data_IF_796264261663
#
_entry.id   IF_796264261663
#
_cell.length_a   1.000
_cell.length_b   1.000
_cell.length_c   1.000
_cell.angle_alpha   90.00
_cell.angle_beta   90.00
_cell.angle_gamma   90.00
#
_symmetry.space_group_name_H-M   'P 1'
#
loop_
_entity.id
_entity.type
_entity.pdbx_description
1 polymer ?
#
# COMPACT_ATOMS: atom_id res chain seq x y z
N UNK A 1 20.55 -7.20 16.25
CA UNK A 1 20.03 -6.11 15.78
C UNK A 1 19.09 -6.59 14.34
N UNK A 2 19.33 -7.39 13.53
CA UNK A 2 18.54 -7.77 12.47
C UNK A 2 16.84 -8.38 13.20
N UNK A 3 16.81 -8.72 14.40
CA UNK A 3 15.31 -8.85 15.07
C UNK A 3 15.01 -7.53 14.94
N UNK A 4 15.42 -6.51 15.53
CA UNK A 4 14.97 -5.14 15.71
C UNK A 4 14.52 -4.66 14.44
N UNK A 5 15.14 -4.66 13.24
CA UNK A 5 14.83 -4.42 12.08
C UNK A 5 13.57 -4.67 11.55
N UNK A 6 13.86 -6.49 11.48
CA UNK A 6 12.56 -7.72 11.14
C UNK A 6 11.17 -7.00 12.07
N UNK A 7 11.40 -6.91 13.35
CA UNK A 7 9.87 -6.50 14.38
C UNK A 7 9.63 -4.64 14.13
N UNK A 8 10.72 -3.97 13.39
CA UNK A 8 10.24 -2.89 13.17
C UNK A 8 9.60 -2.58 11.73
N UNK A 9 10.06 -3.37 10.68
CA UNK A 9 9.43 -3.46 9.34
C UNK A 9 7.84 -3.97 9.66
N UNK A 10 7.59 -5.06 10.43
CA UNK A 10 6.31 -5.32 10.48
C UNK A 10 5.40 -4.29 11.17
N UNK A 11 5.73 -3.95 12.32
CA UNK A 11 5.20 -2.77 12.73
C UNK A 11 4.55 -1.23 12.23
N UNK A 12 5.71 -1.17 11.15
CA UNK A 12 5.57 -0.41 10.27
C UNK A 12 4.52 -0.89 9.26
N UNK A 13 4.52 -2.47 8.80
CA UNK A 13 3.00 -2.69 7.79
C UNK A 13 2.18 -3.00 8.38
N UNK A 14 2.08 -3.18 9.22
CA UNK A 14 0.86 -3.22 10.61
C UNK A 14 0.16 -1.40 10.47
N UNK A 15 0.77 -1.04 10.68
CA UNK A 15 0.72 0.59 10.64
C UNK A 15 -0.21 0.98 9.30
N UNK A 16 0.75 0.94 8.31
CA UNK A 16 0.07 0.25 6.98
C UNK A 16 -0.92 0.25 6.39
N UNK A 17 -1.06 -1.30 7.34
CA UNK A 17 -2.57 -1.90 6.77
C UNK A 17 -3.66 -1.22 7.57
N UNK A 18 -3.37 -0.57 8.73
CA UNK A 18 -4.34 -0.10 9.55
C UNK A 18 -4.90 1.46 8.85
N UNK A 19 -4.16 1.84 7.90
CA UNK A 19 -4.23 3.29 8.06
C UNK A 19 -4.78 3.21 6.39
N UNK A 20 -4.57 1.74 5.29
CA UNK A 20 -5.01 1.72 4.04
C UNK A 20 -6.65 1.36 4.36
N UNK A 21 -7.21 0.67 5.57
CA UNK A 21 -7.95 0.18 6.30
C UNK A 21 -9.20 1.09 6.61
N UNK A 22 -8.35 2.48 6.73
CA UNK A 22 -9.06 3.69 7.39
C UNK A 22 -9.23 4.54 6.26
N UNK A 23 -8.91 3.94 5.13
CA UNK A 23 -8.82 5.17 4.07
C UNK A 23 -7.97 6.44 4.16
N UNK A 24 -7.00 6.45 5.08
CA UNK A 24 -6.16 7.23 5.39
C UNK A 24 -4.48 7.49 4.78
N UNK A 25 -4.72 7.33 3.64
CA UNK A 25 -3.67 7.62 2.59
C UNK A 25 -2.75 8.55 2.63
N UNK A 26 -2.73 9.72 3.04
CA UNK A 26 -1.99 11.25 3.82
C UNK A 26 -0.78 10.75 4.84
N UNK A 27 -1.09 9.67 5.52
CA UNK A 27 -0.19 9.13 6.45
C UNK A 27 0.35 8.09 5.85
N UNK A 28 0.04 7.58 4.86
CA UNK A 28 0.87 6.03 4.14
C UNK A 28 2.36 6.42 3.89
N UNK A 29 2.66 7.66 2.86
CA UNK A 29 3.76 8.17 2.32
C UNK A 29 4.97 7.63 3.41
N UNK A 30 4.56 8.62 4.83
CA UNK A 30 5.76 8.80 5.87
C UNK A 30 5.82 7.01 6.06
N UNK A 31 4.84 6.64 6.69
CA UNK A 31 5.40 5.34 6.88
C UNK A 31 5.78 3.85 5.74
N UNK A 32 5.81 4.12 4.41
CA UNK A 32 6.48 3.62 3.06
C UNK A 32 8.16 3.99 2.95
N UNK A 33 7.68 5.22 3.49
CA UNK A 33 9.81 5.82 3.35
C UNK A 33 10.24 5.29 4.55
N UNK A 34 9.99 5.15 6.11
CA UNK A 34 10.40 4.47 6.78
C UNK A 34 10.68 3.19 6.95
N UNK A 35 9.28 2.40 6.41
CA UNK A 35 9.96 0.89 5.99
C UNK A 35 10.57 0.79 4.74
N UNK A 36 10.88 1.84 3.77
CA UNK A 36 12.27 1.13 2.78
C UNK A 36 13.21 1.47 3.35
N UNK A 37 13.39 2.74 4.43
CA UNK A 37 14.76 2.79 4.45
C UNK A 37 15.03 1.59 5.86
N UNK A 38 14.05 0.91 6.74
CA UNK A 38 14.83 0.08 7.45
C UNK A 38 14.97 -1.35 6.77
N UNK A 39 13.61 -1.48 5.88
CA UNK A 39 14.38 -3.09 5.10
C UNK A 39 15.53 -2.81 4.45
N UNK A 40 16.09 -1.73 3.82
CA UNK A 40 17.05 -1.29 3.13
C UNK A 40 18.86 -1.93 4.48
N UNK A 41 18.43 -1.40 5.23
CA UNK A 41 19.29 -1.52 6.07
C UNK A 41 19.28 -2.84 6.93
N UNK A 42 18.09 -3.74 6.78
CA UNK A 42 17.80 -5.61 7.22
C UNK A 42 18.55 -5.88 6.18
N UNK A 43 18.17 -5.84 4.30
CA UNK A 43 18.92 -6.41 3.89
C UNK A 43 20.35 -6.32 4.13
N UNK A 44 21.08 -5.29 3.90
CA UNK A 44 22.30 -5.11 4.03
C UNK A 44 22.93 -6.09 5.05
N UNK A 45 22.59 -5.71 6.34
CA UNK A 45 22.67 -6.90 7.87
C UNK A 45 22.30 -7.97 7.34
N UNK A 46 21.24 -8.78 6.46
CA UNK A 46 21.48 -9.89 6.33
C UNK A 46 22.25 -10.08 5.02
N UNK A 47 23.12 -9.62 4.48
CA UNK A 47 23.81 -9.98 3.62
C UNK A 47 25.25 -9.79 4.04
N UNK A 48 25.72 -9.35 5.00
CA UNK A 48 26.85 -9.33 6.21
C UNK A 48 27.27 -10.05 7.18
N UNK A 49 25.87 -11.16 7.49
CA UNK A 49 26.24 -12.24 8.58
C UNK A 49 24.96 -13.25 8.55
N UNK A 50 25.56 -14.53 9.30
CA UNK A 50 24.83 -15.35 9.10
C UNK A 50 23.43 -15.01 10.08
N UNK A 51 22.14 -15.81 9.84
CA UNK A 51 20.61 -15.60 10.82
C UNK A 51 20.90 -16.57 11.27
N UNK A 52 20.11 -16.25 12.44
CA UNK A 52 19.62 -17.84 13.44
C UNK A 52 18.58 -18.33 12.69
N UNK A 53 17.78 -19.18 13.48
CA UNK A 53 16.74 -19.75 12.71
C UNK A 53 15.18 -19.01 13.31
N UNK A 54 15.20 -18.28 14.54
CA UNK A 54 13.90 -17.37 14.27
C UNK A 54 14.55 -16.31 13.91
N UNK A 55 15.31 -15.70 13.33
CA UNK A 55 15.50 -14.60 12.28
C UNK A 55 15.11 -15.03 10.82
N UNK A 56 15.04 -15.76 10.66
CA UNK A 56 14.87 -16.81 9.31
C UNK A 56 13.49 -16.83 9.28
N UNK A 57 12.86 -17.34 10.55
CA UNK A 57 11.03 -17.37 10.81
C UNK A 57 10.64 -16.40 10.68
N UNK A 58 11.47 -15.40 11.51
CA UNK A 58 10.97 -13.83 11.57
C UNK A 58 10.51 -13.34 10.04
N UNK A 59 11.78 -13.58 9.25
CA UNK A 59 11.78 -12.99 7.68
C UNK A 59 10.85 -13.84 7.13
N UNK A 60 10.68 -14.73 7.02
CA UNK A 60 9.51 -15.49 6.62
C UNK A 60 7.76 -14.95 6.38
N UNK A 61 7.85 -14.20 8.01
CA UNK A 61 6.45 -14.00 8.48
C UNK A 61 6.36 -12.03 8.02
N UNK A 62 7.82 -11.17 8.17
CA UNK A 62 8.18 -10.73 7.18
C UNK A 62 7.92 -10.53 5.88
N UNK A 63 7.79 -11.48 4.86
CA UNK A 63 7.39 -11.66 3.46
C UNK A 63 5.81 -11.29 3.40
N UNK A 64 6.02 -12.78 4.03
CA UNK A 64 4.32 -12.65 4.30
C UNK A 64 3.26 -11.51 4.73
N UNK A 65 3.40 -10.73 5.67
CA UNK A 65 3.15 -9.64 5.75
C UNK A 65 3.10 -8.60 4.41
N UNK A 66 4.42 -8.51 3.97
CA UNK A 66 4.51 -7.56 2.66
C UNK A 66 3.61 -7.81 1.50
N UNK A 67 3.61 -9.32 1.32
CA UNK A 67 2.58 -9.81 -0.08
C UNK A 67 1.18 -9.52 0.52
N UNK A 68 0.54 -9.15 1.78
CA UNK A 68 -0.74 -9.09 2.81
C UNK A 68 -1.07 -7.48 2.33
N UNK A 69 -0.10 -6.84 2.50
CA UNK A 69 0.26 -5.34 2.35
C UNK A 69 -0.19 -4.86 0.52
N UNK A 70 0.51 -5.56 -0.02
CA UNK A 70 0.57 -5.18 -1.61
C UNK A 70 -0.84 -5.90 -2.33
N UNK A 71 -1.17 -6.76 -1.66
CA UNK A 71 -2.68 -7.14 -2.45
C UNK A 71 -4.25 -6.05 -1.83
N UNK A 72 -3.72 -5.74 -0.53
CA UNK A 72 -4.66 -4.72 0.06
C UNK A 72 -4.40 -3.42 -0.78
N UNK A 73 -3.51 -3.02 -0.80
CA UNK A 73 -3.04 -1.77 -1.55
C UNK A 73 -3.51 -2.06 -3.18
N UNK A 74 -3.15 -3.28 -3.70
CA UNK A 74 -3.62 -3.14 -5.19
C UNK A 74 -4.90 -3.25 -5.47
N UNK A 75 -5.92 -4.16 -4.37
CA UNK A 75 -7.36 -4.07 -4.11
C UNK A 75 -7.83 -2.77 -4.23
N UNK A 76 -7.29 -2.02 -3.03
CA UNK A 76 -7.69 -0.47 -3.84
C UNK A 76 -7.32 0.42 -4.66
N UNK A 77 -6.39 0.07 -5.00
CA UNK A 77 -5.79 1.31 -6.37
C UNK A 77 -7.11 0.58 -7.16
N UNK A 78 -7.53 -0.79 -7.85
CA UNK A 78 -8.42 -1.07 -8.32
C UNK A 78 -9.88 -0.22 -8.29
N UNK A 79 -10.47 -0.47 -6.61
CA UNK A 79 -11.49 0.29 -6.35
C UNK A 79 -11.87 1.39 -6.52
N UNK A 80 -10.20 2.28 -6.44
CA UNK A 80 -10.44 3.73 -6.83
C UNK A 80 -10.44 3.67 -8.25
N UNK A 81 -9.39 2.85 -9.49
CA UNK A 81 -9.82 3.19 -10.51
C UNK A 81 -11.33 2.72 -11.30
N UNK A 82 -11.76 2.02 -10.87
CA UNK A 82 -13.14 1.84 -10.70
C UNK A 82 -14.71 2.36 -10.75
N UNK A 83 -13.56 3.13 -9.46
CA UNK A 83 -14.80 4.59 -9.31
C UNK A 83 -14.53 5.98 -10.08
N UNK A 84 -13.34 5.90 -10.45
CA UNK A 84 -12.85 7.08 -11.46
C UNK A 84 -13.84 7.10 -12.75
N UNK A 85 -12.97 5.38 -13.22
CA UNK A 85 -14.10 5.36 -14.48
C UNK A 85 -15.78 5.42 -14.94
N UNK A 86 -16.20 5.22 -13.18
CA UNK A 86 -17.67 5.86 -13.15
C UNK A 86 -18.35 6.96 -13.00
N UNK A 87 -17.46 8.07 -12.61
CA UNK A 87 -17.47 9.21 -12.24
C UNK A 87 -17.13 10.04 -14.20
N UNK A 88 -16.08 9.49 -14.80
CA UNK A 88 -15.80 9.94 -15.82
C UNK A 88 -17.04 9.48 -16.70
N UNK A 89 -17.68 8.09 -16.67
CA UNK A 89 -18.66 8.04 -17.78
C UNK A 89 -20.02 8.92 -17.29
N UNK A 90 -19.82 9.10 -15.73
CA UNK A 90 -21.10 9.95 -15.25
C UNK A 90 -21.28 11.07 -16.02
N UNK A 91 -19.83 12.02 -16.06
CA UNK A 91 -19.70 13.70 -16.11
C UNK A 91 -19.79 13.31 -17.91
N UNK A 92 -19.59 12.25 -18.76
CA UNK A 92 -19.82 12.37 -20.65
C UNK A 92 -20.98 12.45 -20.51
N UNK A 93 -22.39 11.80 -19.38
CA UNK A 93 -23.72 11.32 -19.91
C UNK A 93 -24.34 12.53 -19.50
N UNK A 94 -23.47 13.18 -18.63
CA UNK A 94 -23.99 14.65 -18.35
C UNK A 94 -23.86 15.92 -19.24
N UNK A 95 -22.72 16.07 -19.60
CA UNK A 95 -22.39 16.65 -20.61
C UNK A 95 -23.27 16.44 -21.89
N UNK A 96 -23.34 15.16 -22.52
CA UNK A 96 -24.14 14.59 -23.42
C UNK A 96 -25.68 15.47 -23.36
N UNK A 97 -25.93 14.94 -22.05
CA UNK A 97 -27.65 15.77 -21.64
C UNK A 97 -27.96 17.12 -21.84
N UNK A 98 -26.69 17.62 -21.10
CA UNK A 98 -26.46 19.19 -21.37
C UNK A 98 -26.68 19.66 -22.39
N UNK A 99 -26.09 19.08 -23.73
CA UNK A 99 -25.71 19.54 -25.44
C UNK A 99 -27.14 19.47 -26.11
N UNK A 100 -27.83 18.19 -25.62
CA UNK A 100 -29.36 17.93 -26.21
C UNK A 100 -30.09 18.57 -25.49
N UNK A 101 -30.26 19.34 -23.97
CA UNK A 101 -30.92 20.06 -23.45
C UNK A 101 -30.65 21.30 -24.29
N UNK A 102 -29.24 21.74 -24.58
CA UNK A 102 -28.77 23.47 -25.40
C UNK A 102 -29.34 23.20 -26.85
N UNK A 103 -29.29 21.98 -27.38
CA UNK A 103 -30.11 22.06 -28.82
C UNK A 103 -31.60 22.13 -29.08
N UNK A 104 -32.45 21.67 -27.99
CA UNK A 104 -34.01 22.02 -27.77
C UNK A 104 -34.37 22.93 -27.19
N UNK A 105 -33.45 24.19 -26.60
CA UNK A 105 -33.99 25.22 -26.51
C UNK A 105 -33.81 26.60 -27.46
#
# INVERSE_FOLDING_TARGET
>A
MIDHHISHCLRLIESMLRFIRADKWQKLSTFESEYEQTFMRLKAEVTAGDMDNAALQAMVHLDQQHRRLQRLVSQKLKETADKLSAVEGASKRLNSSSQVASTLS
#
